data_IF_109654587221
#
_entry.id   IF_109654587221
#
_cell.length_a   1.000
_cell.length_b   1.000
_cell.length_c   1.000
_cell.angle_alpha   90.00
_cell.angle_beta   90.00
_cell.angle_gamma   90.00
#
_symmetry.space_group_name_H-M   'P 1'
#
loop_
_entity.id
_entity.type
_entity.pdbx_description
1 polymer ?
#
# COMPACT_ATOMS: atom_id res chain seq x y z
N UNK A 1 13.02 30.07 24.15
CA UNK A 1 12.27 28.97 23.25
C UNK A 1 12.67 27.82 23.54
N UNK A 2 11.71 27.17 24.20
CA UNK A 2 11.95 25.48 24.83
C UNK A 2 11.80 24.74 23.17
N UNK A 3 13.09 24.29 22.60
CA UNK A 3 13.00 23.58 21.49
C UNK A 3 12.61 22.03 22.02
N UNK A 4 11.55 21.54 21.55
CA UNK A 4 10.87 20.19 21.86
C UNK A 4 11.31 19.30 21.26
N UNK A 5 12.77 18.76 20.91
CA UNK A 5 12.87 17.64 19.97
C UNK A 5 11.40 16.35 19.87
N UNK A 6 11.01 16.36 19.09
CA UNK A 6 10.26 15.29 19.19
C UNK A 6 10.84 14.24 18.16
N UNK A 7 11.45 12.77 18.95
CA UNK A 7 12.29 11.95 18.52
C UNK A 7 10.84 10.88 17.84
N UNK A 8 10.92 10.26 16.77
CA UNK A 8 9.86 9.43 16.04
C UNK A 8 10.83 8.28 15.77
N UNK A 9 10.99 6.79 16.36
CA UNK A 9 10.89 6.26 15.82
C UNK A 9 10.50 5.16 14.81
N UNK A 10 10.15 5.32 13.49
CA UNK A 10 9.21 4.67 12.46
C UNK A 10 10.13 3.47 12.51
N UNK A 11 9.34 2.68 13.39
CA UNK A 11 9.69 1.24 12.69
C UNK A 11 9.27 0.68 11.83
N UNK A 12 9.56 0.35 10.75
CA UNK A 12 9.12 -0.49 9.87
C UNK A 12 8.82 -1.68 9.98
N UNK A 13 7.15 -1.63 10.41
CA UNK A 13 6.36 -2.92 10.68
C UNK A 13 5.76 -3.51 9.12
N UNK A 14 6.46 -4.64 8.78
CA UNK A 14 5.66 -5.10 7.82
C UNK A 14 4.35 -5.64 7.82
N UNK A 15 3.83 -5.74 8.87
CA UNK A 15 1.88 -5.96 9.31
C UNK A 15 1.97 -4.42 9.29
N UNK A 16 0.82 -4.12 8.75
CA UNK A 16 0.23 -2.95 8.39
C UNK A 16 -1.56 -3.34 8.94
N UNK A 17 -2.11 -2.26 10.01
CA UNK A 17 -3.63 -2.36 9.84
C UNK A 17 -4.18 -1.69 8.69
N UNK A 18 -5.55 -1.88 8.64
CA UNK A 18 -6.40 -1.63 7.24
C UNK A 18 -5.75 -0.11 7.08
N UNK A 19 -6.53 0.85 7.76
CA UNK A 19 -6.05 2.06 7.80
C UNK A 19 -4.98 2.27 7.10
N UNK A 20 -3.80 1.58 7.62
CA UNK A 20 -2.41 2.00 7.43
C UNK A 20 -2.26 1.68 6.15
N UNK A 21 -2.67 0.55 5.82
CA UNK A 21 -2.62 -0.35 4.33
C UNK A 21 -3.11 0.73 3.36
N UNK A 22 -4.36 1.72 3.62
CA UNK A 22 -4.86 2.09 2.91
C UNK A 22 -4.45 3.46 2.58
N UNK A 23 -3.91 4.11 4.10
CA UNK A 23 -3.32 5.13 3.59
C UNK A 23 -2.23 5.38 2.77
N UNK A 24 -0.99 3.72 3.13
CA UNK A 24 0.02 3.47 2.24
C UNK A 24 -0.16 3.58 0.77
N UNK A 25 -1.53 3.12 0.35
CA UNK A 25 -1.70 2.79 -0.89
C UNK A 25 -2.54 4.23 -1.76
N UNK A 26 -2.75 4.78 -1.00
CA UNK A 26 -3.47 6.28 -1.29
C UNK A 26 -4.73 6.31 -1.64
N UNK A 27 -5.74 5.14 -1.18
CA UNK A 27 -6.61 4.82 -1.11
C UNK A 27 -7.51 5.12 0.15
N UNK A 28 -9.25 5.88 0.32
CA UNK A 28 -9.78 5.70 1.25
C UNK A 28 -9.93 4.27 2.13
N UNK A 29 -9.79 4.12 3.69
CA UNK A 29 -10.23 2.81 3.82
C UNK A 29 -11.60 1.73 3.37
N UNK A 30 -11.86 2.76 3.22
CA UNK A 30 -13.88 2.57 2.41
C UNK A 30 -13.41 1.37 0.99
N UNK A 31 -12.46 2.05 0.18
CA UNK A 31 -12.11 1.48 -0.84
C UNK A 31 -10.83 0.75 -1.14
N UNK A 32 -10.33 0.85 0.13
CA UNK A 32 -9.57 -0.33 0.18
C UNK A 32 -9.44 -1.74 0.22
N UNK A 33 -10.69 -2.42 0.82
CA UNK A 33 -11.17 -3.69 1.08
C UNK A 33 -11.78 -3.94 -0.22
N UNK A 34 -12.06 -3.11 -0.97
CA UNK A 34 -12.99 -3.52 -2.02
C UNK A 34 -11.99 -3.49 -3.54
N UNK A 35 -11.12 -2.35 -3.64
CA UNK A 35 -9.70 -2.28 -4.55
C UNK A 35 -8.54 -3.30 -4.48
N UNK A 36 -8.42 -3.42 -3.14
CA UNK A 36 -7.13 -4.29 -2.63
C UNK A 36 -7.26 -5.37 -2.61
N UNK A 37 -7.31 -6.45 -3.39
CA UNK A 37 -6.99 -8.04 -3.27
C UNK A 37 -6.58 -8.52 -1.93
N UNK A 38 -5.84 -8.05 -1.48
CA UNK A 38 -4.69 -8.88 -0.59
C UNK A 38 -5.44 -9.38 0.66
N UNK A 39 -5.42 -10.55 1.00
CA UNK A 39 -6.19 -11.17 1.67
C UNK A 39 -5.12 -10.75 3.08
N UNK A 40 -6.04 -10.31 4.35
CA UNK A 40 -5.39 -10.07 5.61
C UNK A 40 -5.32 -11.08 6.11
N UNK A 41 -3.78 -10.82 6.59
CA UNK A 41 -3.16 -11.97 7.83
C UNK A 41 -3.61 -11.85 9.05
N UNK A 42 -4.31 -12.64 9.56
CA UNK A 42 -4.41 -13.08 10.95
C UNK A 42 -3.77 -13.40 12.00
N UNK A 43 -2.31 -12.40 12.82
CA UNK A 43 -1.41 -12.93 13.01
C UNK A 43 -1.81 -13.06 14.96
N UNK A 44 -3.32 -12.87 15.08
CA UNK A 44 -3.33 -12.82 16.78
C UNK A 44 -4.89 -13.02 16.40
N UNK A 45 -5.36 -13.62 17.31
CA UNK A 45 -6.73 -14.08 17.01
C UNK A 45 -7.74 -12.89 16.69
N UNK A 46 -8.58 -12.29 16.16
CA UNK A 46 -9.18 -11.29 15.84
C UNK A 46 -8.32 -9.71 15.37
N UNK A 47 -6.88 -10.26 14.92
CA UNK A 47 -5.93 -8.97 14.42
C UNK A 47 -5.97 -9.52 13.12
N UNK A 48 -6.58 -8.49 12.22
CA UNK A 48 -6.35 -8.94 11.00
C UNK A 48 -5.27 -7.82 10.83
N UNK A 49 -4.12 -8.15 10.34
CA UNK A 49 -3.07 -7.29 9.52
C UNK A 49 -2.06 -8.01 7.67
N UNK A 50 -2.43 -6.17 7.05
CA UNK A 50 -1.81 -6.38 6.11
C UNK A 50 -0.41 -6.28 5.90
N UNK A 51 0.25 -7.38 4.98
CA UNK A 51 1.72 -7.51 4.85
C UNK A 51 1.55 -6.74 3.89
N UNK A 52 2.98 -5.75 4.18
CA UNK A 52 3.03 -4.34 3.52
C UNK A 52 4.02 -5.14 1.74
N UNK A 53 4.53 -6.44 1.86
CA UNK A 53 5.13 -6.65 0.20
C UNK A 53 3.62 -7.20 -0.55
N UNK A 54 2.86 -7.30 0.09
CA UNK A 54 1.81 -8.35 -0.44
C UNK A 54 1.09 -6.88 -0.65
N UNK A 55 1.03 -5.89 -0.47
CA UNK A 55 0.31 -4.44 -0.88
C UNK A 55 1.53 -4.08 -1.93
N UNK A 56 2.88 -3.93 -1.90
CA UNK A 56 3.82 -3.64 -2.82
C UNK A 56 3.52 -4.19 -4.27
N UNK A 57 3.64 -5.61 -4.07
CA UNK A 57 3.45 -6.61 -5.47
C UNK A 57 1.92 -6.50 -5.81
N UNK A 58 0.95 -5.77 -4.88
CA UNK A 58 -0.81 -5.36 -5.62
C UNK A 58 -0.15 -4.11 -6.23
N UNK A 59 0.30 -3.18 -6.34
CA UNK A 59 0.25 -1.58 -6.05
C UNK A 59 1.57 -1.88 -7.62
N UNK A 60 2.95 -2.84 -7.95
CA UNK A 60 3.80 -3.14 -8.62
C UNK A 60 2.67 -4.12 -10.24
N UNK A 61 1.49 -4.78 -9.65
CA UNK A 61 0.93 -5.49 -10.35
C UNK A 61 0.42 -4.89 -10.98
N UNK A 62 -1.01 -3.69 -10.54
CA UNK A 62 -0.97 -2.84 -11.04
C UNK A 62 -0.62 -1.79 -11.80
N UNK A 63 0.48 -1.28 -11.80
CA UNK A 63 0.96 -0.37 -12.40
C UNK A 63 1.70 -1.48 -13.50
N UNK A 64 2.22 -2.76 -13.38
CA UNK A 64 2.42 -3.51 -14.54
C UNK A 64 1.54 -3.76 -15.81
N UNK A 65 0.28 -4.12 -14.82
CA UNK A 65 -1.14 -4.21 -16.04
C UNK A 65 -1.51 -2.76 -16.37
N UNK A 66 -0.95 -1.40 -16.04
CA UNK A 66 -1.14 -0.36 -16.88
C UNK A 66 -0.11 0.19 -17.62
N UNK A 67 1.06 -0.79 -16.87
CA UNK A 67 2.47 -0.69 -18.38
C UNK A 67 2.37 -1.08 -19.40
N UNK A 68 1.52 -2.00 -19.89
CA UNK A 68 1.37 -2.91 -20.93
C UNK A 68 0.23 -2.48 -22.13
N UNK A 69 -0.62 -1.47 -21.22
CA UNK A 69 -0.73 -0.20 -22.15
C UNK A 69 -0.24 0.85 -22.63
N UNK A 70 0.47 1.29 -21.75
CA UNK A 70 1.53 2.93 -21.73
C UNK A 70 2.70 2.52 -22.46
N UNK A 71 3.70 1.56 -22.66
CA UNK A 71 4.34 1.53 -23.17
C UNK A 71 4.85 1.29 -24.85
N UNK A 72 3.97 0.77 -25.19
CA UNK A 72 3.31 0.72 -26.75
C UNK A 72 2.97 1.89 -27.20
N UNK A 73 1.91 2.51 -26.95
CA UNK A 73 1.03 3.69 -26.93
C UNK A 73 2.01 4.70 -27.42
N UNK A 74 3.08 5.32 -26.56
CA UNK A 74 3.72 6.03 -26.34
C UNK A 74 5.00 6.38 -28.14
N UNK A 75 5.20 5.39 -28.74
CA UNK A 75 6.38 5.18 -29.49
C UNK A 75 5.59 5.36 -30.96
N UNK A 76 4.27 5.17 -30.93
CA UNK A 76 3.64 5.47 -32.36
C UNK A 76 3.57 6.56 -32.86
N UNK A 77 3.89 7.93 -32.36
CA UNK A 77 3.12 9.58 -31.87
C UNK A 77 4.18 10.08 -32.73
N UNK A 78 5.77 10.48 -33.14
CA UNK A 78 6.31 10.88 -33.94
C UNK A 78 6.37 10.28 -35.05
#
# INVERSE_FOLDING_TARGET
>A
MATTNLNISVIDKRMMKQSEAASYSGLPVKHFKAACPVRPVELKEGTLLWDRKDIDLWIDDVKSGAMTETRDDILGRL
#
